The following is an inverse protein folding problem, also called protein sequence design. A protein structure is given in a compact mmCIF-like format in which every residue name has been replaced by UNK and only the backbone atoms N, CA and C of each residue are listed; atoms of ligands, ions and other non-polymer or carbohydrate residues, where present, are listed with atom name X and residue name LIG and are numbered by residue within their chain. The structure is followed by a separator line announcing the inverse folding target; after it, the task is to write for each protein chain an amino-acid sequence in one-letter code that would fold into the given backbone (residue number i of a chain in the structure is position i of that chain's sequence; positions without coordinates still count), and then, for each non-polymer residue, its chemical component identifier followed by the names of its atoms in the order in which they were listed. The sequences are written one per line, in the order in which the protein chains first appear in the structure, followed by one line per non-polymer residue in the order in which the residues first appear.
data_IF_588570140998
#
_entry.id   IF_588570140998
#
_cell.length_a   1.000
_cell.length_b   1.000
_cell.length_c   1.000
_cell.angle_alpha   90.00
_cell.angle_beta   90.00
_cell.angle_gamma   90.00
#
_symmetry.space_group_name_H-M   'P 1'
#
loop_
_entity.id
_entity.type
_entity.pdbx_description
1 polymer ?
#
# COMPACT_ATOMS: atom_id res chain seq x y z
N UNK A 1 13.09 6.48 29.23
CA UNK A 1 13.59 6.67 28.00
C UNK A 1 11.55 6.86 27.30
N UNK A 2 11.34 7.65 26.92
CA UNK A 2 9.51 7.86 26.78
C UNK A 2 10.08 7.25 25.10
N UNK A 3 9.61 5.72 25.41
CA UNK A 3 9.55 4.95 23.63
C UNK A 3 8.26 6.19 23.17
N UNK A 4 8.35 6.79 22.34
CA UNK A 4 7.39 7.56 21.28
C UNK A 4 6.35 6.18 21.18
N UNK A 5 5.00 6.34 21.14
CA UNK A 5 4.36 5.00 20.93
C UNK A 5 4.03 5.27 19.70
N UNK A 6 3.86 6.36 18.91
CA UNK A 6 3.45 6.66 17.85
C UNK A 6 3.81 7.94 17.27
N UNK A 7 5.08 7.83 16.11
CA UNK A 7 5.44 9.19 14.92
C UNK A 7 4.57 9.34 13.89
N UNK A 8 4.68 10.51 13.35
CA UNK A 8 4.22 11.39 11.83
C UNK A 8 5.44 11.38 10.95
N UNK A 9 5.33 10.69 10.00
CA UNK A 9 6.84 11.13 9.05
C UNK A 9 6.00 10.98 7.45
N UNK A 10 6.87 11.80 6.62
CA UNK A 10 6.71 12.27 5.32
C UNK A 10 7.61 11.06 4.67
N UNK A 11 6.97 9.69 3.94
CA UNK A 11 7.77 8.87 3.40
C UNK A 11 7.68 9.14 1.83
N UNK A 12 8.78 8.95 0.67
CA UNK A 12 8.72 9.07 -0.45
C UNK A 12 9.06 7.48 -1.01
N UNK A 13 9.05 6.90 -2.63
CA UNK A 13 9.27 6.31 -2.76
C UNK A 13 10.32 6.53 -3.10
N UNK A 14 11.56 4.56 -2.88
CA UNK A 14 12.75 4.79 -3.21
C UNK A 14 12.91 4.73 -4.73
N UNK A 15 12.16 4.06 -5.68
CA UNK A 15 12.07 3.98 -7.26
C UNK A 15 11.13 5.11 -8.06
N UNK A 16 11.10 5.38 -8.89
CA UNK A 16 10.36 6.03 -9.52
C UNK A 16 8.93 5.08 -9.58
N UNK A 17 8.52 5.25 -8.29
CA UNK A 17 6.77 4.68 -8.86
C UNK A 17 6.57 5.98 -9.72
N UNK A 18 5.68 4.93 -10.52
CA UNK A 18 4.73 5.98 -12.04
C UNK A 18 4.20 7.08 -11.20
N UNK A 19 4.58 8.34 -11.79
CA UNK A 19 3.27 9.62 -11.72
C UNK A 19 2.10 9.03 -11.61
N UNK A 20 1.73 9.81 -10.39
CA UNK A 20 0.29 9.35 -10.36
C UNK A 20 -0.47 10.62 -11.00
N UNK A 21 -1.83 10.18 -11.39
CA UNK A 21 -2.79 11.42 -11.71
C UNK A 21 -3.31 12.26 -10.96
N UNK A 22 -3.56 13.35 -10.99
CA UNK A 22 -5.20 13.89 -9.82
C UNK A 22 -5.67 12.69 -9.90
N UNK A 23 -6.53 12.14 -10.67
CA UNK A 23 -7.57 11.25 -10.43
C UNK A 23 -7.26 9.80 -9.53
N UNK A 24 -6.18 9.27 -9.95
CA UNK A 24 -5.74 8.10 -8.73
C UNK A 24 -5.80 8.84 -7.30
N UNK A 25 -5.09 9.85 -7.52
CA UNK A 25 -4.95 10.26 -5.82
C UNK A 25 -6.24 10.77 -4.66
N UNK A 26 -7.26 10.97 -6.05
CA UNK A 26 -9.09 11.59 -5.78
C UNK A 26 -8.94 10.44 -5.19
N UNK A 27 -9.08 8.91 -5.79
CA UNK A 27 -9.48 8.17 -5.51
C UNK A 27 -8.94 8.03 -4.16
N UNK A 28 -7.73 7.51 -3.98
CA UNK A 28 -7.10 6.88 -2.96
C UNK A 28 -6.91 7.83 -1.24
N UNK A 29 -8.08 9.34 -1.67
CA UNK A 29 -7.83 10.31 -0.99
C UNK A 29 -9.61 9.83 -0.42
N UNK A 30 -10.65 9.33 -1.06
CA UNK A 30 -12.14 9.05 -1.28
C UNK A 30 -12.15 8.43 -0.14
N UNK A 31 -12.92 9.09 1.35
CA UNK A 31 -13.15 8.30 2.51
C UNK A 31 -14.86 7.91 2.80
N UNK A 32 -14.71 7.86 1.76
CA UNK A 32 -16.44 7.33 1.42
C UNK A 32 -16.23 5.92 1.85
N UNK A 33 -17.71 4.82 2.58
CA UNK A 33 -17.48 3.88 2.84
C UNK A 33 -17.31 2.84 1.55
N UNK A 34 -17.03 2.94 0.33
CA UNK A 34 -17.31 2.63 -0.49
C UNK A 34 -16.00 2.77 -1.50
N UNK A 35 -15.49 4.15 -0.98
CA UNK A 35 -13.79 4.35 -1.63
C UNK A 35 -12.99 3.75 -1.34
N UNK A 36 -11.71 4.00 -1.83
CA UNK A 36 -10.49 2.90 -1.67
C UNK A 36 -9.93 3.33 -0.43
N UNK A 37 -9.92 4.92 0.34
CA UNK A 37 -9.36 4.85 1.66
C UNK A 37 -9.06 4.16 2.51
N UNK A 38 -10.33 3.71 3.12
CA UNK A 38 -10.60 3.07 4.14
C UNK A 38 -9.89 1.21 4.06
N UNK A 39 -10.05 0.34 2.70
CA UNK A 39 -8.95 -0.17 2.77
C UNK A 39 -8.16 -0.28 2.37
N UNK A 40 -7.45 0.93 1.88
CA UNK A 40 -5.96 1.46 1.96
C UNK A 40 -5.34 1.93 3.48
N UNK A 41 -5.91 2.30 3.79
CA UNK A 41 -5.49 3.01 5.42
C UNK A 41 -5.15 1.71 6.54
N UNK A 42 -6.47 0.42 6.19
CA UNK A 42 -6.14 -0.70 6.77
C UNK A 42 -5.11 -1.91 6.27
N UNK A 43 -4.69 -1.75 5.01
CA UNK A 43 -3.64 -2.28 4.68
C UNK A 43 -1.92 -1.41 5.16
N UNK A 44 -2.05 -0.31 5.05
CA UNK A 44 -1.37 0.46 5.68
C UNK A 44 -0.31 0.12 7.10
N UNK A 45 -1.79 0.41 8.01
CA UNK A 45 -1.59 -0.08 9.17
C UNK A 45 -1.05 -1.23 9.19
N UNK A 46 -1.72 -2.22 8.29
CA UNK A 46 -1.00 -3.59 8.99
C UNK A 46 0.74 -3.93 8.17
N UNK A 47 0.71 -2.85 7.39
CA UNK A 47 2.30 -3.06 7.13
C UNK A 47 3.17 -2.21 7.95
N UNK A 48 2.67 -1.11 8.73
CA UNK A 48 3.42 -0.80 9.36
C UNK A 48 3.42 -1.48 10.58
N UNK A 49 2.61 -1.87 11.19
CA UNK A 49 2.78 -3.17 12.56
C UNK A 49 3.22 -4.13 12.32
N UNK A 50 4.03 -4.34 11.31
CA UNK A 50 4.71 -6.21 10.93
C UNK A 50 6.12 -5.87 12.13
N UNK A 51 5.81 -7.12 12.80
CA UNK A 51 6.63 -7.86 14.10
C UNK A 51 6.38 -7.36 15.03
N UNK A 52 4.92 -6.88 14.96
CA UNK A 52 3.96 -6.53 16.08
C UNK A 52 3.64 -7.68 16.96
N UNK A 53 4.19 -7.82 18.35
CA UNK A 53 3.25 -9.60 19.00
C UNK A 53 2.24 -9.30 19.13
N UNK A 54 1.19 -8.42 18.84
CA UNK A 54 -0.62 -8.56 18.64
C UNK A 54 -1.13 -9.37 17.66
N UNK A 55 -1.57 -10.18 18.09
CA UNK A 55 -2.12 -11.76 17.35
C UNK A 55 -3.53 -10.83 16.80
N UNK A 56 -4.22 -9.86 17.58
CA UNK A 56 -5.50 -9.52 16.87
C UNK A 56 -5.26 -8.63 16.49
N UNK A 57 -6.47 -8.90 15.51
CA UNK A 57 -6.42 -7.20 14.30
C UNK A 57 -7.23 -6.39 15.20
N UNK A 58 -8.20 -6.23 15.52
CA UNK A 58 -9.12 -6.00 16.38
C UNK A 58 -8.61 -4.76 17.37
N UNK A 59 -7.66 -5.71 18.44
CA UNK A 59 -6.96 -4.81 19.12
C UNK A 59 -6.05 -3.82 18.60
N UNK A 60 -5.26 -4.27 17.33
CA UNK A 60 -4.25 -3.40 16.38
C UNK A 60 -5.02 -2.05 16.07
N UNK A 61 -6.36 -2.18 15.21
CA UNK A 61 -7.34 -1.39 14.47
C UNK A 61 -7.75 -0.19 16.29
N UNK A 62 -7.92 -0.71 17.56
CA UNK A 62 -8.59 0.10 18.23
C UNK A 62 -7.09 0.69 19.11
N UNK A 63 -5.73 0.26 18.85
CA UNK A 63 -4.81 0.66 19.50
C UNK A 63 -3.86 1.99 18.65
N UNK A 64 -4.40 1.55 17.62
CA UNK A 64 -4.13 2.82 16.21
C UNK A 64 -5.20 3.27 15.47
N UNK A 65 -6.42 3.34 16.77
CA UNK A 65 -7.19 4.84 16.27
C UNK A 65 -7.49 5.83 15.75
N UNK A 66 -6.37 6.37 15.83
CA UNK A 66 -6.20 7.91 15.63
C UNK A 66 -4.74 7.83 14.51
N UNK A 67 -4.59 6.55 13.96
CA UNK A 67 -3.67 6.67 12.71
C UNK A 67 -4.53 7.00 11.53
N UNK A 68 -3.88 7.95 10.55
CA UNK A 68 -4.11 8.28 8.76
C UNK A 68 -2.82 8.31 8.47
N UNK A 69 -3.33 8.42 7.28
CA UNK A 69 -2.66 8.53 5.98
C UNK A 69 -2.66 9.25 4.73
N UNK A 70 -2.14 9.85 4.38
CA UNK A 70 -2.50 10.99 3.29
C UNK A 70 -1.68 11.10 2.27
N UNK A 71 -1.89 10.89 0.76
CA UNK A 71 -1.08 10.69 -0.74
C UNK A 71 -1.17 12.33 -1.03
N UNK A 72 -0.32 12.99 -1.39
CA UNK A 72 0.08 14.00 -1.84
C UNK A 72 0.94 13.98 -2.94
N UNK A 73 1.23 15.11 -3.94
CA UNK A 73 2.12 14.89 -5.08
C UNK A 73 3.00 16.40 -4.57
N UNK A 74 4.24 15.90 -4.54
CA UNK A 74 5.70 17.07 -4.35
C UNK A 74 6.19 17.21 -6.13
N UNK A 75 7.09 17.87 -6.31
CA UNK A 75 7.76 17.89 -7.46
C UNK A 75 8.57 17.28 -7.52
N UNK A 76 9.14 16.07 -7.18
CA UNK A 76 10.04 14.77 -7.23
C UNK A 76 8.61 13.31 -7.37
N UNK A 77 7.07 13.44 -7.44
CA UNK A 77 6.46 12.28 -7.31
C UNK A 77 5.35 12.15 -6.07
N UNK A 78 5.22 10.90 -5.87
CA UNK A 78 3.97 11.00 -5.00
C UNK A 78 4.88 10.97 -3.52
N UNK A 79 4.20 11.35 -2.49
CA UNK A 79 4.57 11.59 -1.00
C UNK A 79 3.50 10.81 -0.17
N UNK A 80 3.42 10.23 0.52
CA UNK A 80 3.22 9.53 2.14
C UNK A 80 3.11 10.62 3.06
N UNK A 81 1.95 11.00 3.84
CA UNK A 81 2.27 11.60 5.13
C UNK A 81 1.57 10.30 6.07
N UNK A 82 2.24 9.98 6.88
CA UNK A 82 2.11 9.09 8.05
C UNK A 82 1.57 10.18 9.40
N UNK A 83 0.49 9.72 9.49
CA UNK A 83 -0.03 10.44 11.05
C UNK A 83 -0.29 9.65 12.21
N UNK A 84 0.49 9.95 13.10
CA UNK A 84 -0.15 8.62 14.22
C UNK A 84 0.51 7.21 13.92
N UNK A 85 1.48 6.80 13.12
CA UNK A 85 2.39 5.45 12.57
C UNK A 85 2.51 4.84 13.94
N UNK A 86 2.55 3.61 14.14
CA UNK A 86 3.53 2.75 14.93
C UNK A 86 4.57 3.09 14.95
N UNK A 87 5.45 3.75 16.58
CA UNK A 87 6.68 3.73 16.29
C UNK A 87 7.75 2.69 15.76
N UNK A 88 7.10 1.52 16.29
CA UNK A 88 7.85 0.18 15.70
C UNK A 88 8.43 -0.09 14.19
N UNK A 89 7.69 0.93 13.70
CA UNK A 89 8.20 1.01 11.59
C UNK A 89 9.26 2.01 12.07
N UNK A 90 9.91 2.57 13.04
CA UNK A 90 10.78 3.75 12.72
C UNK A 90 12.21 2.86 13.39
N UNK A 91 13.08 3.61 13.31
CA UNK A 91 14.58 3.23 13.86
C UNK A 91 15.41 4.47 13.25
N UNK A 92 15.47 5.19 14.81
CA UNK A 92 15.84 6.77 14.84
C UNK A 92 15.18 7.91 14.12
N UNK A 93 14.14 7.70 13.96
CA UNK A 93 12.91 8.57 13.25
C UNK A 93 12.72 8.39 11.56
N UNK A 94 13.49 7.04 11.83
CA UNK A 94 13.56 7.26 9.79
C UNK A 94 13.02 5.67 9.71
N UNK A 95 11.96 5.74 9.02
CA UNK A 95 10.75 4.57 8.38
C UNK A 95 12.23 3.21 8.19
N UNK A 96 11.62 2.19 8.59
CA UNK A 96 12.67 0.68 8.12
C UNK A 96 12.40 0.82 6.68
N UNK A 97 13.64 -0.06 5.81
CA UNK A 97 13.33 0.42 4.16
C UNK A 97 12.44 -0.40 3.85
N UNK A 98 12.51 -1.96 4.31
CA UNK A 98 11.10 -3.13 3.95
C UNK A 98 10.06 -2.40 4.18
N UNK A 99 9.61 -1.48 5.49
CA UNK A 99 8.01 -1.41 5.36
C UNK A 99 7.94 -0.05 4.44
N UNK A 100 8.79 0.82 3.86
CA UNK A 100 8.65 1.64 3.09
C UNK A 100 8.25 0.80 2.07
N UNK A 101 9.49 0.25 1.41
CA UNK A 101 9.18 -0.85 0.20
C UNK A 101 7.19 -1.66 0.20
N UNK A 102 7.23 -2.21 0.90
CA UNK A 102 5.54 -2.64 1.05
C UNK A 102 4.38 -1.20 1.32
N UNK A 103 4.81 -0.31 1.64
CA UNK A 103 3.56 0.94 2.07
C UNK A 103 3.18 0.71 0.14
N UNK A 104 4.40 1.30 -0.73
CA UNK A 104 4.33 1.64 -1.88
C UNK A 104 4.01 0.28 -2.89
N UNK A 105 4.02 -0.59 -2.34
CA UNK A 105 3.07 -1.34 -3.47
C UNK A 105 2.19 -1.68 -3.11
N UNK A 106 1.84 -1.84 -1.27
CA UNK A 106 0.25 -1.45 -1.38
C UNK A 106 -0.41 -0.49 -2.02
N UNK A 107 0.38 0.64 -2.07
CA UNK A 107 -0.08 1.88 -2.97
C UNK A 107 -0.47 1.32 -4.69
N UNK A 108 0.46 0.59 -5.34
CA UNK A 108 0.63 0.57 -6.49
C UNK A 108 -0.79 -0.88 -6.86
N UNK A 109 -0.87 -1.60 -6.02
CA UNK A 109 -1.54 -3.35 -6.26
C UNK A 109 -2.67 -2.58 -5.86
N UNK A 110 -3.42 -1.53 -4.97
CA UNK A 110 -4.91 -1.05 -4.77
C UNK A 110 -5.26 -0.25 -6.22
N UNK A 111 -4.38 0.47 -6.53
CA UNK A 111 -4.70 1.58 -7.88
C UNK A 111 -4.48 0.53 -8.94
N UNK A 112 -3.89 -0.26 -9.27
CA UNK A 112 -4.15 -1.18 -10.41
C UNK A 112 -4.85 -2.15 -10.04
N UNK A 113 -5.97 -2.91 -9.43
CA UNK A 113 -6.74 -3.62 -9.16
C UNK A 113 -8.23 -3.04 -9.11
N UNK A 114 -8.05 -1.33 -8.62
CA UNK A 114 -9.38 -0.87 -9.48
C UNK A 114 -9.39 0.11 -11.00
N UNK A 115 -8.51 0.36 -11.14
CA UNK A 115 -8.52 0.85 -12.52
C UNK A 115 -8.55 -0.04 -13.79
N UNK A 116 -8.08 -1.38 -13.40
CA UNK A 116 -7.25 -2.18 -14.58
C UNK A 116 -8.21 -3.55 -14.62
N UNK A 117 -8.73 -3.97 -13.61
CA UNK A 117 -9.47 -5.40 -13.54
C UNK A 117 -10.93 -4.95 -14.43
N UNK A 118 -11.24 -4.11 -13.85
CA UNK A 118 -12.94 -3.45 -14.38
C UNK A 118 -12.65 -3.84 -15.88
N UNK A 119 -11.23 -3.77 -16.93
CA UNK A 119 -11.28 -4.02 -18.03
C UNK A 119 -10.55 -4.77 -18.61
N UNK A 120 -10.35 -6.14 -17.92
CA UNK A 120 -9.57 -7.29 -18.44
C UNK A 120 -11.36 -8.10 -18.77
N UNK A 121 -10.59 -9.04 -19.71
CA UNK A 121 -10.65 -10.55 -20.36
C UNK A 121 -12.34 -10.61 -20.65
N UNK A 122 -12.64 -9.61 -21.48
CA UNK A 122 -14.11 -9.90 -21.64
C UNK A 122 -14.60 -10.79 -22.84
N UNK A 123 -15.22 -11.34 -22.77
CA UNK A 123 -15.90 -12.58 -23.59
C UNK A 123 -15.01 -13.93 -22.98
N UNK A 124 -14.40 -14.26 -21.68
CA UNK A 124 -13.51 -15.45 -21.80
C UNK A 124 -14.75 -16.04 -20.70
N UNK A 125 -14.35 -17.10 -20.46
CA UNK A 125 -15.46 -17.76 -19.01
C UNK A 125 -14.73 -17.29 -17.74
N UNK A 126 -15.66 -17.55 -16.84
CA UNK A 126 -15.29 -16.72 -14.96
C UNK A 126 -13.62 -17.69 -14.78
N UNK A 127 -13.58 -19.03 -15.33
CA UNK A 127 -12.24 -19.03 -14.91
C UNK A 127 -10.75 -19.03 -15.61
N UNK A 128 -10.82 -18.59 -16.71
CA UNK A 128 -9.90 -17.96 -17.72
C UNK A 128 -9.96 -16.56 -17.52
N UNK A 129 -11.26 -15.77 -16.79
CA UNK A 129 -10.90 -14.05 -16.43
C UNK A 129 -10.36 -14.27 -15.12
N UNK A 130 -10.21 -15.14 -14.22
CA UNK A 130 -9.49 -15.28 -13.01
C UNK A 130 -8.06 -15.82 -12.99
N UNK A 131 -7.82 -16.49 -13.85
CA UNK A 131 -6.22 -17.08 -13.88
C UNK A 131 -6.10 -15.78 -14.74
N UNK A 132 -6.58 -14.93 -15.75
CA UNK A 132 -5.49 -13.81 -16.47
C UNK A 132 -5.48 -12.95 -15.42
N UNK A 133 -6.57 -12.32 -14.70
CA UNK A 133 -6.80 -11.17 -13.62
C UNK A 133 -5.33 -11.60 -12.67
N UNK A 134 -5.37 -12.94 -11.81
CA UNK A 134 -3.84 -13.88 -11.33
C UNK A 134 -2.88 -13.08 -11.98
N UNK A 135 -2.65 -13.19 -12.98
CA UNK A 135 -1.20 -13.05 -13.81
C UNK A 135 -1.42 -11.65 -14.37
N UNK A 136 -2.23 -10.77 -14.53
CA UNK A 136 -1.83 -9.72 -14.86
C UNK A 136 -1.44 -8.85 -13.67
N UNK A 137 -1.56 -8.82 -12.28
CA UNK A 137 -1.36 -8.49 -11.25
C UNK A 137 -0.08 -8.30 -11.03
N UNK A 138 0.15 -10.40 -10.94
CA UNK A 138 1.73 -9.89 -10.74
C UNK A 138 2.32 -10.04 -11.54
N UNK A 139 2.09 -9.63 -13.12
CA UNK A 139 3.22 -9.16 -14.17
C UNK A 139 3.29 -7.46 -13.50
N UNK A 140 2.21 -6.74 -13.12
CA UNK A 140 2.18 -5.38 -12.83
C UNK A 140 3.09 -5.46 -11.59
N UNK A 141 3.14 -5.97 -10.91
CA UNK A 141 3.90 -6.42 -9.62
C UNK A 141 5.32 -6.71 -9.81
N UNK A 142 5.98 -6.65 -11.18
CA UNK A 142 6.84 -7.13 -11.69
C UNK A 142 7.58 -8.53 -10.65
N UNK A 143 6.27 -9.35 -10.80
CA UNK A 143 7.16 -10.30 -9.90
C UNK A 143 7.30 -11.52 -10.90
N UNK A 144 6.91 -11.88 -12.19
CA UNK A 144 7.06 -12.53 -13.02
C UNK A 144 8.00 -12.42 -14.08
N UNK A 145 9.87 -12.82 -13.82
CA UNK A 145 10.75 -12.07 -14.81
C UNK A 145 11.18 -13.24 -15.57
N UNK A 146 10.87 -12.59 -16.97
CA UNK A 146 11.00 -13.37 -18.18
C UNK A 146 12.48 -13.99 -18.19
N UNK A 147 12.88 -15.03 -19.19
CA UNK A 147 14.06 -15.66 -19.15
C UNK A 147 14.65 -15.84 -17.91
N UNK A 148 14.11 -16.17 -16.90
CA UNK A 148 15.06 -16.99 -15.63
C UNK A 148 14.70 -18.34 -15.39
N UNK A 149 15.43 -19.53 -15.25
CA UNK A 149 15.35 -20.54 -14.56
C UNK A 149 14.35 -21.18 -13.61
N UNK A 150 13.33 -21.49 -13.29
CA UNK A 150 12.45 -22.02 -12.03
C UNK A 150 13.70 -21.96 -11.03
N UNK A 151 13.11 -21.10 -9.73
CA UNK A 151 13.75 -20.59 -8.77
C UNK A 151 13.34 -20.44 -7.72
N UNK A 152 11.85 -20.06 -7.71
CA UNK A 152 10.92 -19.95 -6.58
C UNK A 152 11.01 -20.71 -6.03
#
# INVERSE_FOLDING_TARGET
MMTEQFVSANITPLDSLDTLSPHEVAKLQDRNQAGLYPLFRQCALAVLNCGSELDSTKQVLEKHKDFDIRVSHKHRGVQLELINAPASAFVDGEIIQGIREHMFSVLRDLLYVVDELDICCDGLEESEQITNMVFHILRHASAIEPHIKPNL
#
